data_IF_106526560320
#
_entry.id   IF_106526560320
#
_cell.length_a   1.000
_cell.length_b   1.000
_cell.length_c   1.000
_cell.angle_alpha   90.00
_cell.angle_beta   90.00
_cell.angle_gamma   90.00
#
_symmetry.space_group_name_H-M   'P 1'
#
loop_
_entity.id
_entity.type
_entity.pdbx_description
1 polymer ?
#
# COMPACT_ATOMS: atom_id res chain seq x y z
N UNK A 1 -20.98 -1.67 -6.89
CA UNK A 1 -20.10 -2.23 -6.40
C UNK A 1 -19.78 -3.40 -7.15
N UNK A 2 -18.66 -3.74 -6.46
CA UNK A 2 -17.45 -4.78 -6.58
C UNK A 2 -18.20 -6.79 -6.86
N UNK A 3 -17.98 -7.01 -7.73
CA UNK A 3 -18.65 -8.47 -8.14
C UNK A 3 -17.74 -9.38 -7.36
N UNK A 4 -18.15 -10.49 -6.30
CA UNK A 4 -17.26 -11.43 -5.90
C UNK A 4 -16.69 -12.29 -6.80
N UNK A 5 -15.04 -12.51 -6.73
CA UNK A 5 -14.37 -12.90 -7.62
C UNK A 5 -14.82 -14.63 -7.35
N UNK A 6 -14.81 -15.79 -8.04
CA UNK A 6 -15.26 -17.27 -8.16
C UNK A 6 -14.34 -18.12 -8.66
N UNK A 7 -13.81 -17.56 -9.71
CA UNK A 7 -13.33 -17.96 -10.90
C UNK A 7 -12.23 -17.13 -11.50
N UNK A 8 -10.98 -17.55 -12.02
CA UNK A 8 -10.24 -16.82 -12.59
C UNK A 8 -10.84 -16.26 -14.75
N UNK A 9 -11.41 -16.92 -14.69
CA UNK A 9 -12.45 -16.58 -16.10
C UNK A 9 -12.30 -15.21 -16.60
N UNK A 10 -12.70 -14.28 -15.75
CA UNK A 10 -12.72 -12.99 -16.01
C UNK A 10 -11.81 -12.08 -16.25
N UNK A 11 -10.72 -12.49 -15.80
CA UNK A 11 -9.10 -11.86 -15.70
C UNK A 11 -8.24 -12.45 -16.72
N UNK A 12 -8.53 -13.92 -17.59
CA UNK A 12 -7.86 -14.48 -18.39
C UNK A 12 -7.74 -13.29 -19.73
N UNK A 13 -8.26 -12.41 -20.04
CA UNK A 13 -7.99 -11.77 -21.17
C UNK A 13 -6.66 -10.46 -20.22
N UNK A 14 -6.77 -10.26 -19.20
CA UNK A 14 -5.98 -9.10 -18.94
C UNK A 14 -4.59 -9.94 -19.00
N UNK A 15 -4.50 -11.49 -17.79
CA UNK A 15 -3.78 -12.32 -18.05
C UNK A 15 -2.67 -12.80 -19.34
N UNK A 16 -3.56 -12.79 -20.29
CA UNK A 16 -2.83 -13.08 -21.60
C UNK A 16 -2.05 -11.67 -22.30
N UNK A 17 -2.16 -10.77 -21.57
CA UNK A 17 -1.12 -9.25 -21.98
C UNK A 17 0.49 -9.82 -21.74
N UNK A 18 1.06 -8.90 -22.67
CA UNK A 18 2.79 -9.18 -22.46
C UNK A 18 3.21 -7.92 -22.76
N UNK A 19 4.08 -7.25 -21.55
CA UNK A 19 4.18 -7.69 -20.42
C UNK A 19 2.72 -7.43 -19.59
N UNK A 20 2.77 -8.52 -18.35
CA UNK A 20 1.60 -8.53 -17.47
C UNK A 20 2.15 -8.14 -16.31
N UNK A 21 1.72 -7.47 -15.63
CA UNK A 21 1.98 -6.98 -13.80
C UNK A 21 0.97 -7.02 -13.20
N UNK A 22 1.54 -7.40 -11.68
CA UNK A 22 0.86 -7.92 -10.78
C UNK A 22 1.08 -6.46 -9.53
N UNK A 23 -0.08 -5.50 -9.41
CA UNK A 23 0.59 -4.81 -8.61
C UNK A 23 -0.94 -4.56 -7.20
N UNK A 24 0.34 -5.09 -6.04
CA UNK A 24 -0.23 -5.31 -5.21
C UNK A 24 -0.13 -4.54 -3.34
N UNK A 25 -1.08 -4.08 -2.79
CA UNK A 25 -0.81 -3.69 -1.55
C UNK A 25 -0.26 -5.02 -0.56
N UNK A 26 0.41 -4.65 0.69
CA UNK A 26 1.13 -5.66 1.26
C UNK A 26 0.18 -5.76 2.66
N UNK A 27 0.16 -4.53 3.83
CA UNK A 27 -0.56 -4.85 4.99
C UNK A 27 -1.99 -5.00 4.35
N UNK A 28 -3.22 -6.15 4.88
CA UNK A 28 -4.28 -6.27 4.75
C UNK A 28 -4.89 -7.36 3.32
N UNK A 29 -3.76 -7.40 2.38
CA UNK A 29 -3.73 -7.68 1.63
C UNK A 29 -2.45 -9.51 1.06
N UNK A 30 -1.27 -8.79 1.02
CA UNK A 30 -0.58 -10.34 0.85
C UNK A 30 -0.38 -10.59 2.45
N UNK A 31 0.09 -9.76 3.30
CA UNK A 31 0.25 -9.89 4.76
C UNK A 31 -1.27 -9.77 5.93
N UNK A 32 -1.37 -10.57 6.27
CA UNK A 32 -2.70 -10.70 7.49
C UNK A 32 -2.02 -9.24 8.49
N UNK A 33 -3.56 -8.40 9.03
CA UNK A 33 -3.13 -6.85 9.81
C UNK A 33 -2.97 -8.05 10.97
N UNK A 34 -1.65 -7.08 11.78
CA UNK A 34 -1.28 -7.83 13.19
C UNK A 34 -1.43 -6.16 14.29
N UNK A 35 -1.40 -6.50 14.88
CA UNK A 35 -1.51 -5.84 16.41
C UNK A 35 -0.08 -5.06 16.38
N UNK A 36 0.78 -5.34 16.01
CA UNK A 36 2.30 -4.55 15.96
C UNK A 36 2.88 -4.43 14.63
N UNK A 37 3.19 -3.10 13.96
CA UNK A 37 3.30 -3.22 12.15
C UNK A 37 4.79 -4.08 12.42
N UNK A 38 5.50 -3.97 12.80
CA UNK A 38 6.87 -5.07 13.62
C UNK A 38 6.62 -6.43 13.04
N UNK A 39 5.90 -7.07 13.31
CA UNK A 39 4.91 -8.45 13.21
C UNK A 39 4.64 -9.24 11.98
N UNK A 40 4.25 -8.00 11.39
CA UNK A 40 3.74 -8.25 10.04
C UNK A 40 4.71 -8.84 8.89
N UNK A 41 4.23 -9.70 8.45
CA UNK A 41 5.12 -10.48 7.19
C UNK A 41 3.65 -11.25 6.32
N UNK A 42 4.00 -11.04 5.48
CA UNK A 42 3.82 -12.03 3.72
C UNK A 42 3.80 -13.89 4.03
N UNK A 43 3.24 -14.13 4.69
CA UNK A 43 3.50 -15.54 4.50
C UNK A 43 4.03 -16.35 3.52
N UNK A 44 4.77 -17.54 3.96
CA UNK A 44 5.67 -17.96 2.82
C UNK A 44 4.77 -18.96 1.57
N UNK A 45 3.58 -19.33 2.36
CA UNK A 45 3.14 -19.87 1.19
C UNK A 45 2.32 -18.57 0.21
N UNK A 46 2.15 -17.71 0.62
CA UNK A 46 1.98 -16.25 -0.58
C UNK A 46 3.37 -15.92 -1.28
N UNK A 47 4.59 -16.02 -0.56
CA UNK A 47 5.66 -15.53 -1.19
C UNK A 47 6.20 -16.68 -2.39
N UNK A 48 5.69 -18.20 -2.13
CA UNK A 48 6.28 -19.22 -2.62
C UNK A 48 4.96 -19.19 -4.52
N UNK A 49 4.10 -18.45 -3.92
CA UNK A 49 3.25 -18.29 -5.16
C UNK A 49 3.52 -16.69 -6.09
N UNK A 50 3.90 -15.82 -5.73
CA UNK A 50 4.53 -14.80 -5.82
C UNK A 50 6.06 -14.99 -6.33
N UNK A 51 6.96 -15.85 -6.05
CA UNK A 51 7.78 -15.93 -6.82
C UNK A 51 7.56 -17.10 -8.18
N UNK A 52 6.86 -18.01 -7.74
CA UNK A 52 6.21 -18.37 -8.75
C UNK A 52 5.65 -17.66 -9.98
N UNK A 53 5.11 -16.99 -10.09
CA UNK A 53 4.56 -15.97 -10.94
C UNK A 53 5.83 -14.48 -11.37
N UNK A 54 6.71 -14.62 -10.99
CA UNK A 54 7.92 -13.97 -11.36
C UNK A 54 8.68 -14.51 -12.26
N UNK A 55 8.99 -16.27 -11.76
CA UNK A 55 9.43 -17.04 -12.87
C UNK A 55 8.25 -17.35 -13.94
N UNK A 56 7.27 -17.30 -13.93
CA UNK A 56 6.21 -17.35 -15.78
C UNK A 56 6.53 -15.80 -16.12
N UNK A 57 7.28 -15.18 -15.51
CA UNK A 57 7.49 -13.60 -16.12
C UNK A 57 6.44 -12.40 -15.81
N UNK A 58 5.76 -12.61 -14.76
CA UNK A 58 4.60 -12.00 -14.48
C UNK A 58 5.48 -10.68 -13.73
N UNK A 59 5.39 -9.37 -13.85
CA UNK A 59 5.82 -7.78 -13.62
C UNK A 59 4.98 -8.06 -12.08
N UNK A 60 5.84 -8.43 -10.96
CA UNK A 60 5.39 -8.50 -9.86
C UNK A 60 6.06 -6.76 -8.68
N UNK A 61 4.86 -5.80 -8.53
CA UNK A 61 5.22 -4.55 -7.92
C UNK A 61 4.52 -4.71 -6.54
N UNK A 62 4.95 -3.78 -5.41
CA UNK A 62 4.30 -4.08 -4.33
C UNK A 62 4.62 -2.67 -3.83
N UNK A 63 2.98 -2.29 -3.54
CA UNK A 63 3.05 -0.36 -2.97
C UNK A 63 1.99 -0.23 -1.50
N UNK A 64 2.96 0.26 -1.04
CA UNK A 64 2.30 0.18 0.50
C UNK A 64 3.26 1.55 0.90
N UNK A 65 2.17 2.25 1.93
CA UNK A 65 2.92 3.30 3.29
C UNK A 65 4.18 3.00 3.42
N UNK A 66 4.53 1.67 3.73
CA UNK A 66 5.73 1.48 4.36
C UNK A 66 6.89 1.73 3.75
N UNK A 67 8.19 2.27 4.42
CA UNK A 67 9.29 2.54 4.15
C UNK A 67 9.84 1.42 3.25
N UNK A 68 11.04 1.46 2.53
CA UNK A 68 11.44 0.78 1.45
C UNK A 68 11.53 -0.14 2.34
N UNK A 69 12.50 -0.32 3.11
CA UNK A 69 13.61 -1.43 3.80
C UNK A 69 12.33 -2.51 4.71
N UNK A 70 11.34 -1.63 5.73
CA UNK A 70 9.85 -2.39 6.00
C UNK A 70 9.19 -3.09 5.07
N UNK A 71 9.03 -2.58 3.59
CA UNK A 71 8.38 -3.41 2.47
C UNK A 71 8.98 -4.37 2.27
N UNK A 72 10.00 -4.39 1.84
CA UNK A 72 11.17 -5.61 1.39
C UNK A 72 11.51 -6.35 2.70
N UNK A 73 11.58 -5.96 3.76
CA UNK A 73 11.81 -7.09 4.57
C UNK A 73 10.47 -7.75 4.89
N UNK A 74 8.95 -7.27 5.05
CA UNK A 74 8.02 -8.01 5.20
C UNK A 74 7.85 -8.67 4.17
N UNK A 75 7.43 -8.87 3.48
CA UNK A 75 7.37 -8.86 1.87
C UNK A 75 8.34 -10.49 1.41
N UNK A 76 9.55 -10.12 2.10
CA UNK A 76 10.88 -11.00 1.50
C UNK A 76 11.10 -11.85 0.00
N UNK A 77 10.82 -10.89 -0.52
CA UNK A 77 10.73 -10.89 -2.28
C UNK A 77 11.69 -9.66 -2.61
N UNK A 78 13.18 -10.37 -2.94
CA UNK A 78 14.26 -9.11 -3.49
C UNK A 78 13.98 -8.85 -4.93
N UNK A 79 13.17 -9.71 -6.04
CA UNK A 79 13.56 -9.51 -7.18
C UNK A 79 11.67 -8.83 -7.77
N UNK A 80 11.37 -8.72 -6.99
CA UNK A 80 9.96 -7.62 -7.40
C UNK A 80 10.22 -5.57 -6.90
N UNK A 81 9.42 -5.23 -7.93
CA UNK A 81 9.04 -3.60 -7.64
C UNK A 81 8.69 -3.42 -7.03
N UNK A 82 8.97 -2.18 -6.04
CA UNK A 82 8.43 -1.45 -4.55
C UNK A 82 8.12 -0.28 -5.20
N UNK A 83 6.65 0.41 -4.92
CA UNK A 83 6.00 1.89 -4.42
C UNK A 83 6.37 1.91 -3.12
N UNK A 84 7.43 2.36 -2.52
CA UNK A 84 7.22 2.59 -0.62
C UNK A 84 7.06 4.07 -0.04
N UNK A 85 6.40 4.33 0.99
CA UNK A 85 5.83 5.44 1.18
C UNK A 85 4.71 6.15 0.50
N UNK A 86 4.07 5.31 0.10
CA UNK A 86 2.47 5.79 -0.80
C UNK A 86 2.98 5.62 -2.05
N UNK A 87 4.19 5.76 -2.75
CA UNK A 87 4.80 5.73 -3.90
C UNK A 87 5.95 6.92 -3.70
N UNK A 88 6.32 7.72 -2.92
CA UNK A 88 7.46 8.59 -2.76
C UNK A 88 9.10 8.30 -2.93
N UNK A 89 9.19 6.54 -2.97
CA UNK A 89 10.19 6.13 -3.74
C UNK A 89 9.81 4.76 -4.05
N UNK A 90 10.39 4.72 -4.92
CA UNK A 90 10.18 3.78 -6.83
C UNK A 90 11.96 2.84 -6.14
N UNK A 91 11.71 1.26 -6.25
CA UNK A 91 12.81 0.30 -6.08
C UNK A 91 12.19 -0.42 -7.56
N UNK A 92 13.06 -0.51 -8.03
CA UNK A 92 12.67 -1.13 -9.79
C UNK A 92 14.21 -1.66 -10.33
N UNK A 93 14.22 -3.04 -10.42
CA UNK A 93 15.62 -3.51 -11.17
C UNK A 93 16.84 -2.88 -10.51
N UNK A 94 16.56 -2.65 -9.12
CA UNK A 94 17.98 -2.91 -8.22
C UNK A 94 18.14 -1.22 -7.63
N UNK A 95 17.52 -0.42 -8.43
CA UNK A 95 17.92 1.06 -8.54
C UNK A 95 16.42 1.80 -7.54
N UNK A 96 17.09 2.68 -7.09
CA UNK A 96 16.27 3.72 -6.52
C UNK A 96 15.71 4.83 -7.08
N UNK A 97 14.45 5.29 -7.27
CA UNK A 97 14.30 6.41 -7.76
C UNK A 97 13.39 7.25 -6.46
N UNK A 98 13.64 8.56 -5.75
CA UNK A 98 13.30 9.15 -4.80
C UNK A 98 12.24 10.46 -5.69
N UNK A 99 11.48 10.40 -4.86
CA UNK A 99 10.30 11.60 -5.86
C UNK A 99 10.93 12.64 -5.15
N UNK A 100 10.94 13.58 -6.66
CA UNK A 100 11.57 15.00 -6.43
C UNK A 100 10.73 16.08 -5.33
N UNK A 101 11.81 16.83 -4.67
CA UNK A 101 11.15 17.83 -3.39
C UNK A 101 10.97 17.58 -2.18
N UNK A 102 11.64 16.29 -1.99
CA UNK A 102 11.53 15.68 -0.61
C UNK A 102 12.99 15.76 0.34
N UNK A 103 13.52 16.73 -0.53
CA UNK A 103 15.09 16.93 0.22
C UNK A 103 14.25 17.63 1.40
N UNK A 104 15.15 17.51 2.42
CA UNK A 104 14.98 18.19 4.01
C UNK A 104 13.66 17.52 4.48
N UNK A 105 12.88 16.89 4.00
CA UNK A 105 11.58 16.59 4.91
C UNK A 105 12.06 15.40 5.90
N UNK A 106 13.26 14.46 5.77
CA UNK A 106 13.63 13.98 7.08
C UNK A 106 14.14 14.31 8.03
N UNK A 107 14.60 15.53 8.15
CA UNK A 107 15.11 16.83 8.60
C UNK A 107 13.68 17.04 9.73
N UNK A 108 12.83 17.77 9.22
CA UNK A 108 11.68 18.11 9.49
C UNK A 108 10.49 16.79 10.13
N UNK A 109 10.64 15.74 9.74
CA UNK A 109 10.08 14.17 10.01
C UNK A 109 10.75 14.46 11.54
N UNK A 110 11.98 14.35 11.70
CA UNK A 110 12.74 14.28 12.97
C UNK A 110 12.74 15.18 14.27
N UNK A 111 12.23 16.51 13.74
CA UNK A 111 11.77 17.45 14.37
C UNK A 111 10.17 17.13 15.26
N UNK A 112 9.65 16.80 14.27
CA UNK A 112 8.27 16.34 14.42
C UNK A 112 8.05 15.37 15.31
N UNK A 113 8.99 14.05 15.64
CA UNK A 113 9.40 13.15 16.25
C UNK A 113 9.60 13.67 18.03
N UNK A 114 10.59 14.68 17.76
CA UNK A 114 10.91 15.68 19.00
C UNK A 114 9.68 16.15 19.93
N UNK A 115 9.32 17.14 18.93
CA UNK A 115 7.70 17.98 19.13
C UNK A 115 6.70 17.09 19.66
N UNK A 116 6.38 15.67 19.26
CA UNK A 116 5.24 14.75 19.65
C UNK A 116 5.66 13.77 20.85
N UNK A 117 7.07 13.80 21.04
CA UNK A 117 7.63 12.89 22.35
C UNK A 117 7.06 13.45 23.44
N UNK A 118 6.55 14.16 24.47
CA UNK A 118 5.75 14.60 25.11
C UNK A 118 4.13 13.36 25.12
N UNK A 119 3.68 13.85 24.07
CA UNK A 119 2.07 13.51 23.61
C UNK A 119 2.78 11.88 24.01
N UNK A 120 3.34 11.39 23.19
CA UNK A 120 3.76 9.16 23.70
C UNK A 120 4.18 8.71 24.69
N UNK A 121 4.53 10.23 25.63
CA UNK A 121 4.92 9.64 26.87
C UNK A 121 3.49 9.54 27.69
N UNK A 122 2.77 10.84 27.37
CA UNK A 122 1.49 10.85 28.14
C UNK A 122 0.30 9.56 27.49
N UNK A 123 0.21 9.14 26.64
CA UNK A 123 -0.80 8.30 26.29
C UNK A 123 -0.29 7.02 25.69
N UNK A 124 -0.51 6.12 27.27
CA UNK A 124 -0.06 4.85 26.59
C UNK A 124 -0.67 4.14 25.38
N UNK A 125 0.14 3.45 24.67
CA UNK A 125 -0.38 2.63 23.39
C UNK A 125 -0.50 3.53 22.41
N UNK A 126 0.67 5.03 22.38
CA UNK A 126 0.50 6.15 21.29
C UNK A 126 2.00 5.49 20.33
N UNK A 127 2.14 5.55 19.45
CA UNK A 127 3.94 4.93 18.80
C UNK A 127 4.15 5.62 17.75
N UNK A 128 5.34 6.16 17.31
CA UNK A 128 5.85 7.08 16.31
C UNK A 128 6.73 5.72 15.51
N UNK A 129 6.20 6.54 14.41
CA UNK A 129 7.00 5.53 13.12
C UNK A 129 7.73 6.35 12.42
N UNK A 130 9.08 6.51 12.09
CA UNK A 130 9.93 7.20 11.02
C UNK A 130 9.67 6.76 9.86
N UNK A 131 9.06 6.97 8.64
CA UNK A 131 9.57 6.16 7.39
C UNK A 131 10.50 7.30 7.05
N UNK A 132 11.37 8.07 7.20
CA UNK A 132 11.84 8.85 6.18
C UNK A 132 11.35 10.05 6.09
N UNK A 133 10.66 10.65 5.22
CA UNK A 133 9.62 12.14 4.82
C UNK A 133 8.83 12.02 5.30
N UNK A 134 8.16 11.19 6.25
CA UNK A 134 7.06 10.27 6.08
C UNK A 134 7.15 10.28 7.95
N UNK A 135 6.15 10.59 8.43
CA UNK A 135 6.12 10.48 10.09
C UNK A 135 4.52 9.97 10.79
N UNK A 136 4.35 8.17 10.64
CA UNK A 136 3.16 8.06 11.51
C UNK A 136 3.03 7.75 12.86
N UNK A 137 2.06 8.22 13.06
CA UNK A 137 1.37 8.28 14.65
C UNK A 137 0.36 7.08 14.74
N UNK A 138 0.82 6.28 15.01
CA UNK A 138 -0.06 4.94 15.56
C UNK A 138 -0.44 4.86 17.15
N UNK A 139 -2.48 4.55 16.99
CA UNK A 139 -3.07 4.74 18.56
C UNK A 139 -3.96 3.80 18.65
N UNK A 140 -3.69 2.44 17.54
CA UNK A 140 -4.21 1.49 17.87
C UNK A 140 -4.68 0.88 18.85
N UNK A 141 -3.49 0.82 19.89
CA UNK A 141 -2.93 0.16 21.02
C UNK A 141 -3.57 1.06 22.11
N UNK A 142 -4.25 1.94 22.20
CA UNK A 142 -4.59 3.35 23.52
C UNK A 142 -5.71 2.38 24.20
N UNK A 143 -6.12 2.61 25.45
CA UNK A 143 -7.15 2.49 25.63
C UNK A 143 -8.37 2.72 25.16
N UNK A 144 -8.39 4.75 25.12
CA UNK A 144 -9.46 5.09 24.23
C UNK A 144 -8.70 5.84 22.95
N UNK A 145 -9.33 4.66 21.80
CA UNK A 145 -8.44 5.26 20.70
C UNK A 145 -9.16 6.95 19.96
N UNK A 146 -10.45 7.26 20.09
CA UNK A 146 -11.14 8.25 19.42
C UNK A 146 -10.28 9.73 20.89
N UNK A 147 -10.12 9.61 21.47
CA UNK A 147 -9.59 10.28 23.02
C UNK A 147 -7.82 10.62 22.51
N UNK A 148 -7.64 9.40 22.32
CA UNK A 148 -6.39 9.66 21.43
C UNK A 148 -5.89 10.42 20.30
N UNK A 149 -6.54 9.94 19.47
CA UNK A 149 -6.95 10.73 17.87
C UNK A 149 -6.78 12.36 18.30
N UNK A 150 -8.19 12.68 19.01
CA UNK A 150 -8.05 14.13 19.35
C UNK A 150 -7.10 14.94 19.59
N UNK A 151 -6.44 14.10 21.09
CA UNK A 151 -5.05 14.71 21.29
C UNK A 151 -4.34 14.85 20.82
N UNK A 152 -3.71 13.68 19.85
CA UNK A 152 -2.89 13.76 18.98
C UNK A 152 -3.17 14.79 17.92
N UNK A 153 -4.32 15.12 17.18
CA UNK A 153 -4.58 16.09 16.53
C UNK A 153 -4.22 17.40 16.97
N UNK A 154 -4.66 17.37 18.22
CA UNK A 154 -4.43 18.47 18.99
C UNK A 154 -3.00 19.40 18.90
N UNK A 155 -2.30 17.95 19.53
CA UNK A 155 -0.44 18.68 19.40
C UNK A 155 0.05 18.39 18.25
N UNK A 156 -0.36 17.77 17.07
CA UNK A 156 -0.09 18.49 15.61
C UNK A 156 -0.48 19.96 15.49
N UNK A 157 -1.27 20.76 15.79
CA UNK A 157 -2.02 21.40 15.32
C UNK A 157 -1.05 22.70 15.91
N UNK A 158 -0.30 22.46 17.57
CA UNK A 158 0.58 23.59 18.00
C UNK A 158 2.06 23.34 17.48
N UNK A 159 2.60 22.09 17.27
CA UNK A 159 3.65 22.25 15.92
C UNK A 159 3.74 22.90 14.83
N UNK A 160 4.58 24.07 14.84
CA UNK A 160 5.11 24.94 13.94
C UNK A 160 5.30 23.86 12.53
N UNK A 161 5.65 22.74 12.90
CA UNK A 161 6.78 22.30 12.05
C UNK A 161 6.07 21.17 10.69
N UNK A 162 4.39 20.80 12.00
CA UNK A 162 3.70 20.60 11.12
C UNK A 162 2.83 20.74 10.02
N UNK A 163 2.91 22.30 10.08
CA UNK A 163 2.27 23.29 8.62
C UNK A 163 3.21 23.10 7.43
N UNK A 164 3.65 22.61 7.64
CA UNK A 164 5.33 21.78 6.34
C UNK A 164 4.57 20.35 5.65
N UNK A 165 3.28 19.79 6.37
CA UNK A 165 2.95 18.81 6.17
C UNK A 165 1.31 18.65 6.01
N UNK A 166 0.90 17.59 4.67
CA UNK A 166 -0.23 17.20 4.83
C UNK A 166 -0.28 16.55 5.97
N UNK A 167 -1.49 16.55 7.34
CA UNK A 167 -2.13 15.24 8.09
C UNK A 167 -3.30 14.82 6.89
N UNK A 168 -2.71 13.38 7.08
CA UNK A 168 -3.51 12.29 6.90
C UNK A 168 -4.38 11.31 7.53
N UNK A 169 -5.30 11.23 7.68
CA UNK A 169 -5.81 10.28 8.77
C UNK A 169 -6.04 8.85 7.95
N UNK A 170 -5.78 7.82 8.91
CA UNK A 170 -6.09 6.11 8.24
C UNK A 170 -6.43 5.96 9.32
N UNK A 171 -6.58 4.39 9.30
CA UNK A 171 -7.04 3.13 10.52
C UNK A 171 -6.32 3.66 11.69
N UNK A 172 -6.32 3.93 12.60
CA UNK A 172 -5.81 4.15 14.29
C UNK A 172 -4.51 4.70 13.72
N UNK A 173 -4.26 5.65 12.37
CA UNK A 173 -3.30 6.29 12.33
C UNK A 173 -3.74 7.70 11.75
N UNK A 174 -2.42 8.47 12.12
CA UNK A 174 -2.46 9.49 11.39
C UNK A 174 -0.57 10.06 10.70
N UNK A 175 -1.14 10.55 9.88
CA UNK A 175 0.35 10.44 8.77
C UNK A 175 0.84 11.74 8.40
N UNK A 176 1.75 12.10 8.98
CA UNK A 176 2.25 13.40 8.10
C UNK A 176 3.02 13.20 7.02
N UNK A 177 2.65 13.80 5.70
CA UNK A 177 2.93 13.80 4.26
C UNK A 177 3.15 14.85 4.05
N UNK A 178 4.79 14.59 3.25
CA UNK A 178 4.75 15.95 2.55
C UNK A 178 4.18 16.55 1.37
N UNK A 179 3.84 17.78 1.11
CA UNK A 179 2.40 18.35 0.24
C UNK A 179 2.74 18.20 -0.64
N UNK A 180 3.20 17.10 -1.26
CA UNK A 180 3.61 16.58 -3.19
C UNK A 180 2.48 15.31 -3.21
N UNK A 181 2.00 15.50 -4.46
CA UNK A 181 0.76 15.18 -4.93
C UNK A 181 1.04 13.58 -5.44
N UNK A 182 1.69 12.71 -4.46
CA UNK A 182 1.78 11.28 -4.76
C UNK A 182 1.19 10.61 -3.71
N UNK A 183 0.66 9.75 -4.59
CA UNK A 183 -0.57 8.42 -3.77
C UNK A 183 0.20 7.47 -4.26
N UNK A 184 -1.08 6.07 -3.50
CA UNK A 184 -0.85 4.91 -4.26
C UNK A 184 -1.32 4.96 -5.85
N UNK A 185 -2.51 5.95 -6.09
CA UNK A 185 -2.58 6.08 -7.90
C UNK A 185 -1.64 5.86 -8.65
N UNK A 186 -1.17 7.20 -8.44
CA UNK A 186 0.50 8.32 -9.33
C UNK A 186 1.36 7.00 -9.27
N UNK A 187 1.69 6.30 -8.16
CA UNK A 187 2.90 5.26 -7.75
C UNK A 187 2.91 3.87 -8.70
N UNK A 188 0.98 3.65 -8.95
CA UNK A 188 0.65 2.62 -9.97
C UNK A 188 0.65 2.54 -10.97
N UNK A 189 0.20 4.03 -11.46
CA UNK A 189 0.56 4.63 -13.04
C UNK A 189 2.40 4.49 -13.21
N UNK A 190 3.18 4.97 -12.11
CA UNK A 190 4.24 4.72 -12.41
C UNK A 190 5.16 3.35 -12.74
N UNK A 191 4.46 2.75 -12.14
CA UNK A 191 5.16 1.27 -12.33
C UNK A 191 4.69 0.86 -13.67
N UNK A 192 3.12 0.90 -13.56
CA UNK A 192 2.70 0.60 -15.14
C UNK A 192 3.43 0.88 -16.27
N UNK A 193 3.88 2.31 -16.53
CA UNK A 193 4.73 3.17 -17.48
C UNK A 193 6.17 2.38 -17.27
N UNK A 194 7.08 2.16 -15.84
CA UNK A 194 8.22 1.90 -15.82
C UNK A 194 9.03 0.67 -16.43
N UNK A 195 7.56 -0.62 -15.77
CA UNK A 195 7.42 -2.39 -16.82
C UNK A 195 7.15 -2.21 -17.79
N UNK A 196 6.62 -1.27 -18.24
CA UNK A 196 5.89 -1.44 -20.06
C UNK A 196 4.80 -2.04 -20.03
N UNK A 197 3.71 -2.33 -18.99
CA UNK A 197 2.71 -2.99 -18.97
C UNK A 197 1.63 -2.78 -19.69
N UNK A 198 1.07 -4.29 -20.53
CA UNK A 198 -0.23 -3.95 -21.07
C UNK A 198 -1.17 -4.57 -20.60
N UNK A 199 -0.78 -5.50 -19.38
CA UNK A 199 -2.07 -6.02 -18.44
C UNK A 199 -1.65 -6.06 -17.03
N UNK A 200 -2.69 -5.52 -16.46
CA UNK A 200 -2.29 -5.12 -14.43
C UNK A 200 -3.57 -5.86 -14.06
N UNK A 201 -3.63 -6.45 -12.90
CA UNK A 201 -4.17 -7.03 -11.52
C UNK A 201 -3.85 -6.08 -10.45
N UNK A 202 -4.70 -5.35 -10.07
CA UNK A 202 -4.64 -4.60 -8.87
C UNK A 202 -5.21 -4.95 -7.70
N UNK A 203 -4.99 -5.27 -6.67
CA UNK A 203 -5.28 -5.89 -4.96
C UNK A 203 -4.84 -4.67 -4.24
N UNK A 204 -5.70 -4.12 -3.06
CA UNK A 204 -5.31 -3.89 -2.09
C UNK A 204 -6.83 -3.60 -1.43
N UNK A 205 -7.11 -3.48 -0.16
CA UNK A 205 -8.04 -3.54 1.28
C UNK A 205 -8.71 -2.24 1.73
N UNK A 206 -7.37 -1.25 1.98
CA UNK A 206 -7.55 0.28 2.60
C UNK A 206 -8.17 1.21 1.37
N UNK A 207 -8.73 2.45 2.25
CA UNK A 207 -8.63 3.64 1.42
C UNK A 207 -7.88 4.18 0.43
N UNK A 208 -6.73 3.96 1.11
CA UNK A 208 -5.58 4.34 -0.06
C UNK A 208 -5.44 4.05 -1.28
N UNK A 209 -5.80 2.64 -1.41
CA UNK A 209 -6.32 1.70 -2.56
C UNK A 209 -6.91 2.20 -3.11
N UNK A 210 -8.23 3.25 -3.31
CA UNK A 210 -8.98 3.86 -4.04
C UNK A 210 -8.18 4.62 -4.90
N UNK A 211 -7.59 5.34 -4.33
CA UNK A 211 -6.73 5.91 -5.78
C UNK A 211 -6.23 5.18 -6.55
N UNK A 212 -5.68 4.06 -6.43
CA UNK A 212 -4.58 2.84 -7.46
C UNK A 212 -5.92 2.34 -8.24
N UNK A 213 -6.71 2.00 -7.61
CA UNK A 213 -7.86 1.46 -8.35
C UNK A 213 -8.46 2.74 -9.66
N UNK A 214 -8.90 3.85 -8.82
CA UNK A 214 -9.42 4.97 -10.04
C UNK A 214 -7.93 5.63 -11.13
N UNK A 215 -6.80 5.24 -10.48
CA UNK A 215 -5.67 5.24 -11.30
C UNK A 215 -5.89 4.29 -12.43
N UNK A 216 -6.04 3.23 -12.14
CA UNK A 216 -5.88 1.51 -13.30
C UNK A 216 -7.09 2.02 -13.83
N UNK A 217 -8.55 2.18 -13.28
CA UNK A 217 -9.16 2.53 -14.22
C UNK A 217 -9.68 3.62 -15.18
N UNK A 218 -8.83 4.34 -15.03
CA UNK A 218 -8.81 5.37 -15.98
C UNK A 218 -7.47 5.30 -17.06
N UNK A 219 -6.49 4.16 -16.73
CA UNK A 219 -5.57 3.98 -17.56
C UNK A 219 -5.86 2.64 -18.37
N UNK A 220 -7.42 2.45 -18.13
CA UNK A 220 -8.22 1.45 -19.36
C UNK A 220 -8.16 2.19 -20.53
N UNK A 221 -8.73 3.28 -20.28
CA UNK A 221 -9.45 4.35 -21.47
C UNK A 221 -8.01 4.68 -22.16
N UNK A 222 -6.92 4.58 -22.15
CA UNK A 222 -5.72 4.29 -22.85
C UNK A 222 -5.19 3.22 -23.20
N UNK A 223 -5.88 2.07 -22.89
CA UNK A 223 -5.27 1.31 -23.77
C UNK A 223 -4.64 -0.45 -22.52
N UNK A 224 -4.59 -0.28 -21.38
CA UNK A 224 -4.07 -0.93 -20.18
C UNK A 224 -5.28 -1.96 -20.13
N UNK A 225 -5.19 -3.23 -20.27
CA UNK A 225 -6.32 -4.03 -19.97
C UNK A 225 -6.06 -4.46 -18.50
N UNK A 226 -6.73 -3.90 -17.63
CA UNK A 226 -6.65 -4.51 -16.06
C UNK A 226 -7.93 -5.00 -15.46
N UNK A 227 -7.90 -5.25 -14.63
CA UNK A 227 -8.76 -5.66 -13.35
C UNK A 227 -8.19 -4.58 -11.88
N UNK A 228 -8.96 -4.55 -11.50
CA UNK A 228 -8.92 -4.23 -9.79
C UNK A 228 -9.68 -5.03 -8.99
N UNK A 229 -9.41 -5.24 -8.02
CA UNK A 229 -9.69 -6.24 -6.54
C UNK A 229 -9.73 -6.13 -5.44
N UNK A 230 -10.59 -5.49 -4.47
CA UNK A 230 -10.66 -5.24 -2.99
C UNK A 230 -10.65 -6.59 -2.80
N UNK A 231 -9.62 -6.03 -1.79
CA UNK A 231 -9.48 -7.51 -0.46
C UNK A 231 -10.26 -6.87 0.63
N UNK A 232 -11.55 -7.94 1.15
CA UNK A 232 -12.75 -7.81 1.84
C UNK A 232 -12.15 -8.23 3.01
N UNK A 233 -11.66 -7.38 4.04
CA UNK A 233 -11.52 -7.99 5.55
C UNK A 233 -13.03 -7.34 6.39
N UNK A 234 -13.40 -7.52 7.51
CA UNK A 234 -14.39 -7.47 8.23
C UNK A 234 -14.81 -5.57 8.39
N UNK A 235 -13.46 -4.99 7.53
CA UNK A 235 -13.39 -3.51 8.41
C UNK A 235 -13.54 -2.87 6.61
N UNK A 236 -13.72 -3.69 5.74
CA UNK A 236 -13.70 -2.85 3.88
C UNK A 236 -14.96 -1.90 4.10
N UNK A 237 -14.50 -0.66 3.83
CA UNK A 237 -15.47 0.06 3.64
C UNK A 237 -16.68 -0.21 1.88
N UNK A 238 -16.94 0.71 2.13
CA UNK A 238 -18.00 0.62 1.38
C UNK A 238 -17.67 1.39 -0.12
N UNK A 239 -16.74 2.21 0.09
CA UNK A 239 -16.29 2.91 -0.85
C UNK A 239 -15.29 1.86 -2.10
N UNK A 240 -14.23 1.55 -0.94
CA UNK A 240 -13.15 0.58 -1.28
C UNK A 240 -13.83 -0.54 -2.71
N UNK A 241 -15.03 -1.33 -1.80
CA UNK A 241 -15.96 -1.63 -3.28
C UNK A 241 -16.75 -0.84 -4.47
N UNK A 242 -17.21 0.11 -4.05
CA UNK A 242 -17.13 0.85 -5.03
C UNK A 242 -16.39 0.98 -6.19
N UNK A 243 -14.91 1.24 -5.70
CA UNK A 243 -13.92 1.59 -7.28
C UNK A 243 -12.99 0.26 -7.29
N UNK A 244 -13.36 -0.92 -6.91
CA UNK A 244 -13.17 -2.15 -7.21
C UNK A 244 -14.03 -2.68 -8.49
N UNK A 245 -13.28 -3.31 -9.35
CA UNK A 245 -14.24 -4.53 -9.87
C UNK A 245 -14.95 -5.55 -9.33
N UNK A 246 -13.61 -6.04 -8.85
CA UNK A 246 -14.22 -7.51 -8.26
C UNK A 246 -13.78 -7.57 -6.54
N UNK A 247 -14.34 -8.17 -5.58
CA UNK A 247 -13.95 -8.37 -4.57
C UNK A 247 -13.11 -9.75 -4.29
N UNK A 248 -12.73 -10.10 -3.22
CA UNK A 248 -12.02 -11.31 -2.63
C UNK A 248 -12.22 -11.14 -1.40
N UNK A 249 -12.40 -12.53 -0.43
CA UNK A 249 -12.52 -12.53 0.84
C UNK A 249 -11.06 -12.29 1.39
N UNK A 250 -10.61 -11.47 2.54
CA UNK A 250 -9.03 -11.45 3.33
C UNK A 250 -7.99 -12.05 2.25
N UNK A 251 -7.09 -12.43 3.03
CA UNK A 251 -5.50 -13.14 2.67
C UNK A 251 -5.62 -14.22 1.87
N UNK A 252 -6.50 -15.22 2.40
CA UNK A 252 -7.08 -16.30 1.81
C UNK A 252 -7.19 -16.83 0.45
N UNK A 253 -8.07 -15.20 0.21
CA UNK A 253 -8.76 -15.29 -1.05
C UNK A 253 -8.17 -14.70 -2.40
N UNK A 254 -6.71 -13.97 -1.49
CA UNK A 254 -5.73 -13.75 -2.33
C UNK A 254 -4.45 -14.53 -2.48
N UNK A 255 -4.56 -15.50 -1.92
CA UNK A 255 -3.31 -17.06 -1.88
C UNK A 255 -4.14 -17.86 -2.82
N UNK A 256 -5.43 -17.94 -2.90
CA UNK A 256 -6.23 -18.53 -3.99
C UNK A 256 -6.26 -18.27 -5.13
N UNK A 257 -6.32 -16.76 -5.50
CA UNK A 257 -6.24 -15.91 -6.62
C UNK A 257 -4.62 -16.31 -7.42
N UNK A 258 -4.22 -15.73 -6.65
CA UNK A 258 -2.66 -15.90 -7.06
C UNK A 258 -2.39 -17.20 -7.76
N UNK A 259 -2.53 -18.71 -6.79
CA UNK A 259 -2.79 -19.98 -7.25
C UNK A 259 -3.66 -20.06 -8.14
N UNK A 260 -4.67 -19.39 -8.97
CA UNK A 260 -5.48 -19.64 -9.56
C UNK A 260 -4.80 -18.78 -11.05
N UNK A 261 -4.04 -18.52 -10.45
CA UNK A 261 -3.15 -17.23 -11.63
C UNK A 261 -1.90 -17.86 -12.24
N UNK A 262 -1.27 -18.67 -11.63
CA UNK A 262 0.01 -19.34 -11.62
C UNK A 262 -0.28 -20.78 -12.64
N UNK A 263 -1.13 -21.37 -12.48
CA UNK A 263 -2.37 -22.46 -13.23
C UNK A 263 -2.58 -21.58 -14.75
N UNK A 264 -3.32 -20.79 -14.71
CA UNK A 264 -3.35 -19.96 -15.84
C UNK A 264 -2.05 -19.79 -16.88
N UNK A 265 -1.25 -19.18 -16.46
CA UNK A 265 -0.10 -19.24 -17.09
C UNK A 265 1.19 -20.27 -17.44
N UNK A 266 0.23 -21.30 -17.03
CA UNK A 266 1.43 -23.26 -17.62
C UNK A 266 2.32 -22.97 -17.01
#
# INVERSE_FOLDING_TARGET
>A
MAQTLTSIEPLLPVLRQRPFGLLSDIDGTLAPIVPRPEDAAVPEETRALLRGLVEKGVRVALISGRSLEAARSIAGLPDVAYAAGHGLTLWIDGRTEVTPGLEGYAALVRRAERDLEPLVRNIPGVQLENKGPLLAVHYRRTAQPETAREAILADLQRSPVTERFWVQEGRFLIELRPPIGVDKGTAAIALVERLGLKGAVALGDDTTDIDMFSAIARRREHGLAAATIAVVSEEATPALLRAADYSLGDTDGVRWLLGEMLRALG
#
